data_IF_868236438682
#
_entry.id   IF_868236438682
#
_cell.length_a   1.000
_cell.length_b   1.000
_cell.length_c   1.000
_cell.angle_alpha   90.00
_cell.angle_beta   90.00
_cell.angle_gamma   90.00
#
_symmetry.space_group_name_H-M   'P 1'
#
loop_
_entity.id
_entity.type
_entity.pdbx_description
1 polymer ?
#
# COMPACT_ATOMS: atom_id res chain seq x y z
N UNK A 1 -18.71 -15.47 2.86
CA UNK A 1 -17.28 -15.78 2.50
C UNK A 1 -16.17 -14.77 2.97
N UNK A 2 -15.55 -14.96 4.34
CA UNK A 2 -14.19 -13.94 4.30
C UNK A 2 -13.21 -13.55 3.44
N UNK A 3 -12.98 -12.06 3.45
CA UNK A 3 -12.11 -11.50 2.36
C UNK A 3 -11.27 -10.60 2.96
N UNK A 4 -9.81 -10.96 2.99
CA UNK A 4 -9.03 -10.24 3.26
C UNK A 4 -8.27 -9.13 1.95
N UNK A 5 -8.51 -8.18 2.35
CA UNK A 5 -8.34 -6.75 0.97
C UNK A 5 -6.77 -6.57 1.33
N UNK A 6 -6.24 -6.66 0.49
CA UNK A 6 -4.39 -6.29 0.44
C UNK A 6 -3.84 -5.21 -0.40
N UNK A 7 -4.34 -3.91 0.15
CA UNK A 7 -4.42 -2.75 -1.07
C UNK A 7 -2.23 -2.50 -0.55
N UNK A 8 -1.72 -2.60 -1.93
CA UNK A 8 -0.14 -3.00 -2.07
C UNK A 8 0.45 -1.39 -2.71
N UNK A 9 -0.28 -0.45 -2.45
CA UNK A 9 0.20 1.02 -3.28
C UNK A 9 -0.48 0.94 -5.02
N UNK A 10 0.32 1.23 -5.76
CA UNK A 10 1.57 1.64 -5.81
C UNK A 10 2.11 3.25 -5.10
N UNK A 11 3.38 3.08 -4.58
CA UNK A 11 3.51 4.12 -4.09
C UNK A 11 3.65 5.60 -4.48
N UNK A 12 3.13 6.76 -3.96
CA UNK A 12 2.70 7.83 -4.93
C UNK A 12 1.86 7.67 -5.33
N UNK A 13 0.56 6.98 -4.67
CA UNK A 13 -1.18 7.23 -5.24
C UNK A 13 -2.13 7.10 -3.86
N UNK A 14 -1.47 7.78 -2.99
CA UNK A 14 -2.45 8.05 -1.93
C UNK A 14 -2.61 7.22 -0.23
N UNK A 15 -1.70 6.20 -0.56
CA UNK A 15 -1.65 4.99 0.03
C UNK A 15 -1.38 5.63 1.52
N UNK A 16 -1.06 6.83 2.03
CA UNK A 16 -1.13 7.66 3.45
C UNK A 16 -2.31 7.92 3.64
N UNK A 17 -3.14 8.22 3.04
CA UNK A 17 -4.49 9.25 2.85
C UNK A 17 -5.32 7.69 3.08
N UNK A 18 -5.01 6.87 2.19
CA UNK A 18 -5.92 5.66 2.65
C UNK A 18 -6.37 5.07 3.81
N UNK A 19 -4.81 4.99 4.20
CA UNK A 19 -4.64 4.57 5.81
C UNK A 19 -5.09 4.99 6.69
N UNK A 20 -4.92 6.61 6.61
CA UNK A 20 -5.16 7.21 7.53
C UNK A 20 -7.50 7.04 7.78
N UNK A 21 -7.93 7.37 6.36
CA UNK A 21 -8.91 7.54 6.41
C UNK A 21 -9.84 6.27 7.18
N UNK A 22 -8.99 4.67 7.23
CA UNK A 22 -9.51 3.71 7.53
C UNK A 22 -9.15 3.73 8.87
N UNK A 23 -8.47 4.60 9.34
CA UNK A 23 -8.07 4.35 10.63
C UNK A 23 -9.07 5.01 11.82
N UNK A 24 -9.28 6.54 11.24
CA UNK A 24 -10.59 7.51 10.95
C UNK A 24 -12.03 7.00 11.00
N UNK A 25 -12.12 6.08 10.12
CA UNK A 25 -13.68 5.67 9.93
C UNK A 25 -13.55 4.06 10.31
N UNK A 26 -13.09 3.38 11.21
CA UNK A 26 -13.28 2.35 11.60
C UNK A 26 -14.55 1.66 12.23
N UNK A 27 -15.15 2.19 13.02
CA UNK A 27 -16.42 2.47 13.17
C UNK A 27 -17.30 2.46 12.53
N UNK A 28 -17.34 2.86 11.03
CA UNK A 28 -18.41 2.98 10.28
C UNK A 28 -17.94 1.37 9.52
N UNK A 29 -17.00 1.10 9.25
CA UNK A 29 -16.40 0.22 8.41
C UNK A 29 -16.91 -0.98 9.27
N UNK A 30 -16.62 -1.12 10.37
CA UNK A 30 -17.37 -2.32 11.49
C UNK A 30 -18.61 -2.62 11.04
N UNK A 31 -19.49 -1.38 11.17
CA UNK A 31 -20.89 -1.67 10.88
C UNK A 31 -21.57 -2.08 9.86
N UNK A 32 -20.53 -1.91 8.58
CA UNK A 32 -20.39 -3.02 7.24
C UNK A 32 -19.50 -4.51 7.46
N UNK A 33 -19.43 -4.89 8.77
CA UNK A 33 -18.57 -6.26 8.61
C UNK A 33 -17.06 -5.87 7.73
N UNK A 34 -16.70 -4.64 7.90
CA UNK A 34 -15.13 -4.31 7.64
C UNK A 34 -14.06 -3.91 8.65
N UNK A 35 -13.44 -4.39 8.72
CA UNK A 35 -12.43 -4.19 9.60
C UNK A 35 -11.07 -3.87 8.97
N UNK A 36 -10.42 -2.66 9.81
CA UNK A 36 -9.11 -2.17 9.28
C UNK A 36 -8.65 -1.83 10.73
N UNK A 37 -7.45 -3.59 11.27
CA UNK A 37 -6.89 -3.48 12.36
C UNK A 37 -5.69 -2.43 12.02
N UNK A 38 -5.16 -2.42 13.41
CA UNK A 38 -3.77 -1.23 13.63
C UNK A 38 -3.14 -2.39 14.10
N UNK A 39 -1.49 -2.65 13.77
CA UNK A 39 -0.52 -3.41 14.33
C UNK A 39 -0.85 -2.98 16.12
N UNK A 40 -0.78 -4.61 16.28
CA UNK A 40 -1.06 -4.87 18.18
C UNK A 40 0.49 -5.21 18.73
N UNK A 41 1.33 -5.22 17.60
CA UNK A 41 2.83 -5.61 17.94
C UNK A 41 3.80 -4.46 17.55
N UNK A 42 4.94 -4.35 17.80
CA UNK A 42 5.80 -3.66 17.46
C UNK A 42 6.55 -3.88 16.58
N UNK A 43 6.48 -3.05 15.15
CA UNK A 43 7.24 -3.22 13.65
C UNK A 43 8.50 -2.36 14.02
N UNK A 44 9.46 -2.32 14.07
CA UNK A 44 10.59 -1.37 14.19
C UNK A 44 10.07 -0.81 12.77
N UNK A 45 10.37 0.71 13.09
CA UNK A 45 10.34 1.46 12.34
C UNK A 45 8.91 1.85 11.55
N UNK A 46 7.92 1.38 12.07
CA UNK A 46 6.84 1.71 11.11
C UNK A 46 5.42 1.92 11.98
N UNK A 47 4.57 2.65 11.63
CA UNK A 47 3.40 3.42 12.27
C UNK A 47 2.33 2.03 11.82
N UNK A 48 1.95 1.49 13.53
CA UNK A 48 0.93 1.04 13.63
C UNK A 48 -0.32 0.71 12.25
N UNK A 49 -0.87 2.31 11.83
CA UNK A 49 -1.49 1.98 10.76
C UNK A 49 -1.25 1.77 9.53
N UNK A 50 -0.16 0.82 9.42
CA UNK A 50 0.30 0.51 7.95
C UNK A 50 0.27 -1.22 8.03
N UNK A 51 -0.79 -1.23 8.45
CA UNK A 51 -1.31 -2.56 8.89
C UNK A 51 -0.71 -4.37 8.65
N UNK A 52 -0.16 -3.97 7.19
CA UNK A 52 -0.01 -4.69 6.01
C UNK A 52 1.53 -5.24 5.70
N UNK A 53 2.41 -4.48 6.93
CA UNK A 53 3.48 -4.18 6.57
C UNK A 53 4.64 -5.48 7.28
N UNK A 54 3.65 -6.33 7.90
CA UNK A 54 4.16 -7.80 8.24
C UNK A 54 4.52 -8.34 7.15
N UNK A 55 3.61 -8.18 5.74
CA UNK A 55 4.17 -8.97 4.58
C UNK A 55 5.29 -8.56 3.88
N UNK A 56 5.88 -7.78 4.18
CA UNK A 56 7.02 -6.72 3.82
C UNK A 56 8.39 -7.49 3.66
N UNK A 57 8.41 -8.29 5.17
CA UNK A 57 10.30 -8.19 5.80
C UNK A 57 10.59 -7.45 5.80
N UNK A 58 12.15 -7.39 6.00
CA UNK A 58 13.13 -6.37 5.54
C UNK A 58 13.02 -5.68 7.47
N UNK A 59 13.38 -6.95 8.06
CA UNK A 59 13.64 -6.63 9.27
C UNK A 59 15.57 -7.04 9.44
N UNK A 60 15.93 -5.94 10.20
CA UNK A 60 17.57 -6.02 10.37
C UNK A 60 18.35 -5.75 11.28
N UNK A 61 18.91 -6.78 11.75
CA UNK A 61 20.02 -6.60 13.03
C UNK A 61 20.41 -5.63 13.74
N UNK A 62 21.19 -5.11 13.86
CA UNK A 62 22.17 -4.37 14.25
C UNK A 62 23.82 -4.42 13.45
N UNK A 63 24.07 -3.49 12.73
CA UNK A 63 25.03 -4.26 11.40
C UNK A 63 24.50 -4.47 10.62
N UNK A 64 23.25 -4.83 9.68
CA UNK A 64 22.72 -4.61 8.87
C UNK A 64 22.37 -5.86 8.12
N UNK A 65 22.37 -7.22 8.72
CA UNK A 65 22.53 -8.65 8.33
C UNK A 65 20.54 -8.65 8.87
N UNK A 66 19.94 -8.99 8.25
CA UNK A 66 18.97 -10.03 8.35
C UNK A 66 18.12 -10.60 9.16
N UNK A 67 17.01 -9.90 10.04
CA UNK A 67 16.87 -10.84 11.20
C UNK A 67 15.45 -11.82 10.71
N UNK A 68 15.84 -13.24 10.21
CA UNK A 68 14.76 -13.76 9.46
C UNK A 68 13.94 -14.23 10.72
N UNK A 69 13.98 -14.89 12.13
CA UNK A 69 13.57 -14.91 13.23
C UNK A 69 12.71 -13.76 13.39
N UNK A 70 13.03 -12.84 13.86
CA UNK A 70 12.49 -11.78 14.35
C UNK A 70 10.94 -11.43 12.59
N UNK A 71 11.77 -11.71 11.45
CA UNK A 71 10.67 -11.77 10.33
C UNK A 71 9.82 -12.76 10.73
N UNK A 72 9.97 -13.84 10.84
CA UNK A 72 9.01 -14.92 11.00
C UNK A 72 7.83 -14.80 12.15
N UNK A 73 8.45 -14.35 13.49
CA UNK A 73 7.62 -14.17 14.45
C UNK A 73 6.96 -12.75 14.34
N UNK A 74 7.02 -11.74 13.30
CA UNK A 74 6.42 -10.83 13.10
C UNK A 74 5.55 -11.42 11.60
N UNK A 75 5.58 -11.95 10.97
CA UNK A 75 4.43 -12.67 10.31
C UNK A 75 3.74 -13.28 10.66
N UNK A 76 3.95 -14.48 11.75
CA UNK A 76 3.12 -15.17 12.79
C UNK A 76 1.94 -14.03 13.61
N UNK A 77 2.56 -13.13 13.76
CA UNK A 77 2.00 -12.02 14.49
C UNK A 77 0.52 -11.73 14.12
N UNK A 78 1.18 -10.99 12.86
CA UNK A 78 0.17 -10.32 11.52
C UNK A 78 -0.86 -11.61 11.06
N UNK A 79 -0.58 -12.53 10.91
CA UNK A 79 -1.98 -13.76 10.51
C UNK A 79 -2.21 -14.02 11.93
N UNK A 80 -2.32 -13.58 12.92
CA UNK A 80 -2.81 -14.54 14.21
C UNK A 80 -3.94 -13.19 14.16
N UNK A 81 -3.52 -11.48 14.05
CA UNK A 81 -3.98 -10.67 14.03
C UNK A 81 -5.08 -10.55 12.86
N UNK A 82 -4.91 -11.29 11.60
CA UNK A 82 -6.02 -11.26 10.49
C UNK A 82 -6.92 -12.79 11.11
N UNK A 83 -6.66 -13.15 11.91
CA UNK A 83 -7.65 -14.51 12.00
C UNK A 83 -8.67 -14.10 12.92
N UNK A 84 -7.86 -13.34 14.51
CA UNK A 84 -8.41 -12.54 15.19
C UNK A 84 -9.62 -11.58 14.85
N UNK A 85 -9.64 -10.94 13.76
CA UNK A 85 -10.26 -9.83 13.08
C UNK A 85 -11.52 -10.76 12.51
N UNK A 86 -11.33 -11.93 11.61
CA UNK A 86 -12.47 -12.78 11.04
C UNK A 86 -12.96 -13.52 12.24
N UNK A 87 -12.54 -13.44 13.52
CA UNK A 87 -13.49 -13.89 14.62
C UNK A 87 -15.40 -13.13 14.57
N UNK A 88 -14.92 -11.66 13.93
CA UNK A 88 -16.04 -10.58 14.21
C UNK A 88 -16.05 -10.23 13.02
N UNK A 89 -15.51 -10.26 12.19
CA UNK A 89 -15.71 -9.07 10.64
C UNK A 89 -15.49 -10.26 9.53
N UNK A 90 -16.17 -10.14 8.53
CA UNK A 90 -16.67 -10.62 6.87
C UNK A 90 -15.23 -10.14 6.28
N UNK A 91 -14.64 -9.23 6.35
CA UNK A 91 -13.57 -8.69 5.33
C UNK A 91 -12.52 -7.87 6.77
N UNK A 92 -11.34 -8.13 6.32
CA UNK A 92 -10.22 -7.44 6.94
C UNK A 92 -9.45 -6.70 5.86
N UNK A 93 -9.02 -5.40 6.04
CA UNK A 93 -8.64 -4.91 5.45
C UNK A 93 -7.05 -4.84 5.70
N UNK A 94 -5.94 -5.42 4.79
CA UNK A 94 -4.29 -4.54 4.88
C UNK A 94 -4.19 -3.66 3.84
N UNK A 95 -3.05 -2.64 4.53
CA UNK A 95 -2.42 -1.37 3.68
C UNK A 95 -0.82 -1.08 3.86
N UNK A 96 -0.02 -1.66 2.53
CA UNK A 96 1.21 -0.78 2.68
C UNK A 96 1.70 -0.83 1.53
N UNK A 97 2.06 0.28 0.95
CA UNK A 97 3.08 0.46 0.18
C UNK A 97 4.41 -0.10 -0.50
N UNK A 98 5.13 -0.56 0.72
CA UNK A 98 6.11 -1.38 0.12
C UNK A 98 5.64 -2.87 0.11
N UNK A 99 4.64 -3.72 0.05
CA UNK A 99 3.79 -4.78 -0.04
C UNK A 99 4.38 -4.64 -1.56
N UNK A 100 4.06 -3.29 -2.63
CA UNK A 100 4.55 -3.22 -3.93
C UNK A 100 5.90 -4.24 -4.39
N UNK A 101 7.11 -3.31 -3.48
CA UNK A 101 8.49 -3.05 -3.69
C UNK A 101 8.99 -4.55 -3.21
N UNK A 102 8.28 -5.48 -2.41
CA UNK A 102 8.41 -6.44 -1.61
C UNK A 102 8.16 -7.54 -3.03
N UNK A 103 7.34 -7.48 -3.41
CA UNK A 103 6.58 -8.52 -4.80
C UNK A 103 7.56 -8.11 -5.70
N UNK A 104 7.97 -7.16 -6.14
CA UNK A 104 9.16 -6.86 -7.19
C UNK A 104 10.43 -7.40 -6.84
N UNK A 105 10.62 -8.20 -5.50
CA UNK A 105 11.84 -8.93 -5.17
C UNK A 105 12.13 -10.00 -4.12
N UNK A 106 12.91 -10.58 -3.86
CA UNK A 106 13.34 -11.73 -3.13
C UNK A 106 12.25 -12.48 -2.08
N UNK A 107 11.75 -11.04 -1.84
CA UNK A 107 10.58 -11.78 -0.75
C UNK A 107 8.61 -11.72 -1.45
N UNK A 108 9.11 -11.59 -2.63
CA UNK A 108 7.98 -12.21 -3.46
C UNK A 108 7.43 -13.65 -2.68
N UNK A 109 7.98 -14.74 -2.57
CA UNK A 109 7.21 -16.01 -2.07
C UNK A 109 6.27 -15.72 -0.96
N UNK A 110 6.12 -14.51 -0.12
CA UNK A 110 5.07 -14.27 0.74
C UNK A 110 4.13 -14.66 0.49
N UNK A 111 3.53 -13.94 -1.05
CA UNK A 111 2.47 -14.18 -1.77
C UNK A 111 1.95 -16.03 -1.67
N UNK A 112 2.43 -16.54 -1.76
CA UNK A 112 2.24 -18.36 -1.69
C UNK A 112 2.00 -18.77 -0.34
N UNK A 113 2.79 -18.23 0.64
CA UNK A 113 2.78 -18.11 2.33
C UNK A 113 1.35 -17.21 2.35
N UNK A 114 0.92 -16.41 2.00
CA UNK A 114 -0.31 -15.94 2.44
C UNK A 114 -1.26 -16.99 1.89
N UNK A 115 -1.28 -17.14 0.44
CA UNK A 115 -2.35 -17.88 -0.27
C UNK A 115 -2.42 -19.76 0.01
N UNK A 116 -1.66 -19.90 1.37
CA UNK A 116 -1.87 -21.28 1.41
C UNK A 116 -2.16 -20.97 3.26
N UNK A 117 -2.17 -19.92 3.86
CA UNK A 117 -3.25 -19.17 4.88
C UNK A 117 -4.35 -19.46 4.49
N UNK A 118 -4.86 -18.53 3.46
CA UNK A 118 -6.06 -18.35 2.97
C UNK A 118 -6.66 -19.72 2.86
N UNK A 119 -6.17 -20.71 2.31
CA UNK A 119 -6.73 -21.82 2.36
C UNK A 119 -7.23 -22.39 3.19
N UNK A 120 -6.01 -22.40 4.00
CA UNK A 120 -6.13 -23.17 5.67
C UNK A 120 -7.18 -22.99 6.83
N UNK A 121 -7.47 -21.25 6.46
CA UNK A 121 -8.34 -20.80 6.72
C UNK A 121 -9.42 -20.32 6.62
N UNK A 122 -10.06 -20.36 5.00
CA UNK A 122 -10.96 -20.64 4.41
C UNK A 122 -11.43 -19.12 4.36
N UNK A 123 -10.32 -18.20 3.72
CA UNK A 123 -10.87 -16.88 3.28
C UNK A 123 -9.95 -16.75 2.08
N UNK A 124 -10.53 -15.78 1.03
CA UNK A 124 -10.15 -15.46 0.31
C UNK A 124 -9.07 -13.84 0.22
N UNK A 125 -8.25 -14.07 -0.75
CA UNK A 125 -7.29 -12.58 -0.89
C UNK A 125 -7.64 -11.87 -1.93
N UNK A 126 -8.03 -10.87 -1.81
CA UNK A 126 -8.05 -9.39 -2.90
C UNK A 126 -7.13 -8.42 -3.21
N UNK A 127 -6.42 -8.49 -4.03
CA UNK A 127 -5.10 -7.66 -4.16
C UNK A 127 -5.90 -6.57 -4.85
N UNK A 128 -5.57 -5.19 -4.13
CA UNK A 128 -5.90 -3.71 -4.76
C UNK A 128 -4.43 -3.09 -4.51
N UNK A 129 -4.73 -2.71 -5.87
CA UNK A 129 -3.84 -2.10 -6.63
C UNK A 129 -3.89 -0.63 -7.18
N UNK A 130 -3.32 0.81 -7.05
CA UNK A 130 -3.64 1.83 -7.74
C UNK A 130 -2.20 2.06 -8.36
N UNK A 131 -2.72 2.16 -9.85
CA UNK A 131 -1.56 2.61 -10.68
C UNK A 131 -1.42 4.02 -11.15
N UNK A 132 -0.44 4.60 -11.22
CA UNK A 132 -0.37 5.97 -11.65
C UNK A 132 0.32 6.12 -13.12
N UNK A 133 -0.09 7.21 -14.39
CA UNK A 133 0.54 7.35 -15.24
C UNK A 133 2.35 7.33 -14.90
N UNK A 134 3.24 6.80 -15.56
CA UNK A 134 4.85 6.28 -15.17
C UNK A 134 5.09 7.76 -15.13
N UNK A 135 4.92 9.05 -16.42
CA UNK A 135 5.95 10.24 -16.05
C UNK A 135 5.15 10.77 -14.52
N UNK A 136 3.92 10.86 -14.58
CA UNK A 136 3.38 11.57 -13.42
C UNK A 136 4.11 10.60 -11.93
N UNK A 137 4.21 9.55 -12.15
CA UNK A 137 4.80 8.62 -10.45
C UNK A 137 6.27 9.05 -10.43
N UNK A 138 7.42 9.26 -11.79
CA UNK A 138 8.63 9.48 -12.01
C UNK A 138 8.59 11.13 -11.43
N UNK A 139 8.00 11.98 -11.80
CA UNK A 139 7.77 13.22 -11.51
C UNK A 139 7.38 13.57 -9.68
N UNK A 140 7.08 12.02 -9.20
CA UNK A 140 6.15 12.62 -7.79
C UNK A 140 7.32 11.82 -7.37
N UNK A 141 8.35 10.33 -7.63
CA UNK A 141 9.22 10.31 -6.99
C UNK A 141 10.70 11.21 -6.64
N UNK A 142 10.77 11.37 -7.89
CA UNK A 142 12.17 12.78 -8.03
C UNK A 142 11.35 14.28 -6.94
N UNK A 143 9.90 14.70 -7.04
CA UNK A 143 9.94 15.25 -6.19
C UNK A 143 9.96 15.09 -4.82
N UNK A 144 9.54 13.96 -4.14
CA UNK A 144 9.81 13.17 -2.71
C UNK A 144 11.29 13.39 -2.55
N UNK A 145 12.00 12.90 -3.39
CA UNK A 145 14.08 12.92 -2.78
C UNK A 145 14.35 14.27 -3.05
N UNK A 146 13.89 15.34 -3.50
CA UNK A 146 14.09 16.56 -3.05
C UNK A 146 13.85 17.11 -2.15
N UNK A 147 12.58 17.08 -1.83
CA UNK A 147 11.95 17.52 -0.30
C UNK A 147 12.40 16.50 0.65
N UNK A 148 13.19 15.24 0.92
CA UNK A 148 13.94 14.64 1.72
C UNK A 148 15.26 14.89 1.48
N UNK A 149 15.71 16.14 0.79
CA UNK A 149 17.26 16.43 1.17
C UNK A 149 18.21 15.35 0.14
N UNK A 150 17.59 14.05 -0.11
CA UNK A 150 18.15 13.07 -0.98
C UNK A 150 18.84 13.28 -2.00
N UNK A 151 18.62 15.03 -2.96
CA UNK A 151 19.19 15.09 -3.85
C UNK A 151 19.14 16.44 -4.17
N UNK A 152 20.46 17.04 -3.58
CA UNK A 152 20.77 18.87 -3.19
C UNK A 152 21.15 19.32 -4.59
N UNK A 153 21.89 18.55 -5.24
CA UNK A 153 22.72 18.51 -6.58
C UNK A 153 21.87 18.21 -7.84
N UNK A 154 20.87 19.03 -8.24
CA UNK A 154 19.75 18.43 -9.52
C UNK A 154 19.78 19.16 -10.40
N UNK A 155 20.70 19.11 -11.38
CA UNK A 155 20.77 19.52 -12.79
C UNK A 155 20.07 17.80 -13.33
N UNK A 156 19.28 17.55 -13.32
CA UNK A 156 18.53 16.20 -13.59
C UNK A 156 18.58 15.82 -15.11
N UNK A 157 20.31 15.17 -15.50
CA UNK A 157 20.05 15.18 -16.62
C UNK A 157 20.06 13.41 -16.59
N UNK A 158 19.22 13.00 -18.03
CA UNK A 158 18.51 11.38 -17.85
C UNK A 158 19.20 10.47 -17.55
N UNK A 159 20.29 10.77 -17.52
CA UNK A 159 21.55 9.70 -16.59
C UNK A 159 21.22 9.26 -15.12
N UNK A 160 21.50 10.73 -14.97
CA UNK A 160 20.74 10.95 -13.25
C UNK A 160 19.51 10.48 -12.49
N UNK A 161 18.69 11.09 -13.64
CA UNK A 161 17.31 10.43 -14.03
C UNK A 161 16.77 9.20 -13.76
N UNK A 162 17.86 8.14 -14.62
CA UNK A 162 17.51 6.69 -14.70
C UNK A 162 18.36 5.95 -13.45
N UNK A 163 19.40 6.41 -13.02
CA UNK A 163 19.82 6.19 -11.93
C UNK A 163 18.96 6.43 -10.29
N UNK A 164 18.44 7.35 -10.61
CA UNK A 164 17.51 7.59 -8.92
C UNK A 164 16.34 7.19 -9.61
N UNK A 165 15.30 6.41 -10.36
CA UNK A 165 14.26 5.88 -10.73
C UNK A 165 14.78 4.13 -10.84
N UNK A 166 15.63 3.49 -11.08
CA UNK A 166 16.01 2.21 -11.10
C UNK A 166 15.16 1.38 -10.15
N UNK A 167 15.17 2.09 -9.11
CA UNK A 167 14.28 1.36 -8.01
C UNK A 167 12.79 1.16 -7.98
N UNK A 168 11.49 2.07 -9.00
CA UNK A 168 10.62 2.45 -9.62
C UNK A 168 10.23 1.47 -10.39
N UNK A 169 9.47 0.35 -9.98
CA UNK A 169 8.40 -0.81 -10.78
C UNK A 169 7.89 0.23 -12.00
N UNK A 170 8.27 0.85 -13.39
CA UNK A 170 7.47 1.10 -14.36
C UNK A 170 6.96 0.38 -14.73
N UNK A 171 6.94 -1.20 -15.37
CA UNK A 171 6.21 -2.28 -15.95
C UNK A 171 5.40 -2.96 -14.93
N UNK A 172 4.22 -1.96 -14.79
CA UNK A 172 3.07 -2.57 -13.69
C UNK A 172 2.12 -3.78 -14.47
N UNK A 173 2.34 -4.03 -15.82
CA UNK A 173 2.18 -5.34 -16.17
C UNK A 173 3.07 -6.47 -15.62
N UNK A 174 4.14 -6.81 -15.90
CA UNK A 174 4.98 -8.02 -15.55
C UNK A 174 4.72 -8.02 -13.63
N UNK A 175 4.61 -7.58 -13.02
CA UNK A 175 4.59 -7.35 -11.69
C UNK A 175 3.08 -8.04 -10.90
N UNK A 176 2.12 -7.52 -11.92
CA UNK A 176 0.52 -8.00 -12.08
C UNK A 176 0.53 -9.21 -11.78
N UNK A 177 1.02 -9.95 -13.52
CA UNK A 177 1.05 -11.03 -13.88
C UNK A 177 1.79 -12.25 -13.11
N UNK A 178 2.68 -11.01 -12.27
CA UNK A 178 3.64 -12.55 -11.54
C UNK A 178 2.92 -12.88 -10.25
N UNK A 179 1.96 -11.36 -9.67
CA UNK A 179 1.00 -11.45 -8.47
C UNK A 179 -0.14 -12.36 -9.27
N UNK A 180 -0.62 -12.16 -10.23
CA UNK A 180 -1.47 -13.03 -10.87
C UNK A 180 -1.96 -14.45 -10.83
N UNK A 181 0.01 -14.99 -11.37
CA UNK A 181 0.28 -16.42 -11.19
C UNK A 181 0.04 -16.89 -9.92
N UNK A 182 -0.28 -16.39 -8.89
CA UNK A 182 0.04 -16.82 -7.50
C UNK A 182 -1.43 -16.33 -6.55
N UNK A 183 -1.98 -15.44 -7.06
CA UNK A 183 -3.34 -14.99 -6.12
C UNK A 183 -5.03 -15.18 -7.10
N UNK A 184 -4.51 -15.30 -8.80
CA UNK A 184 -5.67 -15.49 -9.65
C UNK A 184 -5.66 -14.42 -9.54
N UNK A 185 -5.90 -13.92 -11.05
CA UNK A 185 -6.16 -12.96 -11.96
C UNK A 185 -7.64 -12.26 -11.41
N UNK A 186 -8.71 -12.58 -11.44
CA UNK A 186 -9.84 -12.50 -10.69
C UNK A 186 -9.83 -11.54 -9.04
N UNK A 187 -8.37 -12.01 -8.90
CA UNK A 187 -8.18 -11.82 -7.44
C UNK A 187 -7.95 -10.20 -7.49
N UNK A 188 -7.00 -9.88 -8.76
CA UNK A 188 -6.98 -8.69 -9.01
C UNK A 188 -7.45 -7.31 -9.03
N UNK A 189 -7.70 -6.31 -7.99
CA UNK A 189 -8.36 -5.15 -8.03
C UNK A 189 -7.62 -3.73 -8.51
N UNK A 190 -7.59 -3.58 -9.94
CA UNK A 190 -6.53 -2.44 -10.68
C UNK A 190 -7.29 -0.85 -10.89
N UNK A 191 -7.12 -0.38 -9.72
CA UNK A 191 -7.48 1.70 -10.19
C UNK A 191 -6.88 2.14 -10.56
N UNK A 192 -7.16 3.49 -11.31
CA UNK A 192 -6.39 4.62 -12.21
C UNK A 192 -6.70 5.25 -11.04
N UNK A 193 -4.95 6.13 -10.61
CA UNK A 193 -5.12 7.33 -9.97
C UNK A 193 -4.43 8.35 -11.02
N UNK A 194 -6.02 8.63 -11.03
CA UNK A 194 -6.09 9.81 -11.45
C UNK A 194 -7.93 10.07 -10.77
N UNK A 195 -7.45 11.97 -10.64
CA UNK A 195 -8.95 12.35 -10.29
C UNK A 195 -9.96 12.71 -10.82
N UNK A 196 -9.93 12.49 -11.78
CA UNK A 196 -10.77 12.32 -12.99
C UNK A 196 -11.22 10.80 -13.35
N UNK A 197 -10.89 9.49 -12.89
CA UNK A 197 -11.25 8.69 -12.89
C UNK A 197 -11.71 8.09 -12.00
N UNK A 198 -11.46 8.72 -10.69
CA UNK A 198 -12.20 7.94 -9.32
C UNK A 198 -13.56 8.04 -9.45
N UNK A 199 -14.21 7.02 -8.92
CA UNK A 199 -15.14 6.13 -8.79
C UNK A 199 -15.91 6.52 -7.67
N UNK A 200 -17.03 5.86 -7.39
CA UNK A 200 -17.99 6.16 -5.98
C UNK A 200 -18.89 7.51 -5.85
N UNK A 201 -19.60 7.67 -5.28
CA UNK A 201 -20.28 9.41 -5.05
C UNK A 201 -19.56 10.62 -4.67
N UNK A 202 -18.16 10.95 -4.31
CA UNK A 202 -17.60 12.29 -4.41
C UNK A 202 -16.71 11.86 -5.48
N UNK A 203 -16.10 11.09 -6.47
CA UNK A 203 -15.28 10.97 -7.14
C UNK A 203 -13.62 11.27 -6.50
N UNK A 204 -13.83 10.74 -5.38
CA UNK A 204 -12.40 10.88 -3.97
C UNK A 204 -11.31 9.47 -3.85
N UNK A 205 -10.58 9.58 -3.86
CA UNK A 205 -9.89 8.49 -4.00
C UNK A 205 -10.05 7.57 -2.71
N UNK A 206 -10.73 8.53 -1.95
CA UNK A 206 -11.60 7.34 -0.59
C UNK A 206 -13.06 6.85 -1.34
N UNK A 207 -13.66 7.14 -1.87
CA UNK A 207 -15.17 6.69 -2.34
C UNK A 207 -14.38 5.52 -3.35
N UNK A 208 -13.61 6.10 -4.27
CA UNK A 208 -13.12 4.96 -5.12
C UNK A 208 -12.75 3.81 -4.62
N UNK A 209 -11.70 4.17 -3.22
CA UNK A 209 -11.48 2.64 -2.38
C UNK A 209 -12.39 2.41 -1.73
N UNK A 210 -13.58 2.71 -1.20
CA UNK A 210 -14.75 2.18 -1.01
C UNK A 210 -15.82 1.28 -1.66
N UNK A 211 -15.46 2.00 -3.45
CA UNK A 211 -16.03 1.21 -4.17
C UNK A 211 -15.45 -0.06 -4.77
N UNK A 212 -14.36 0.07 -4.49
CA UNK A 212 -13.13 -0.99 -5.06
C UNK A 212 -13.26 -2.65 -3.88
N UNK A 213 -13.74 -2.10 -2.62
CA UNK A 213 -14.16 -3.02 -1.41
C UNK A 213 -15.33 -3.78 -1.69
N UNK A 214 -16.38 -2.86 -2.00
CA UNK A 214 -17.57 -3.24 -1.95
C UNK A 214 -18.32 -2.41 -0.89
N UNK A 215 -17.38 -1.40 0.02
CA UNK A 215 -18.48 -1.09 1.02
C UNK A 215 -19.64 0.30 0.80
N UNK A 216 -20.52 0.32 1.29
CA UNK A 216 -21.20 1.54 1.02
C UNK A 216 -20.63 2.48 1.46
N UNK A 217 -20.70 3.59 0.71
CA UNK A 217 -20.38 4.85 0.91
C UNK A 217 -21.47 5.77 1.25
N UNK A 218 -21.56 5.95 2.89
CA UNK A 218 -23.03 6.77 4.01
C UNK A 218 -22.16 7.92 4.23
N UNK A 219 -22.97 8.74 4.61
CA UNK A 219 -22.83 10.49 5.08
C UNK A 219 -21.91 10.21 6.53
N UNK A 220 -21.96 9.24 7.14
CA UNK A 220 -21.48 8.61 8.44
C UNK A 220 -19.52 8.96 7.79
N UNK A 221 -19.41 8.52 7.31
CA UNK A 221 -17.66 8.53 6.68
C UNK A 221 -17.53 10.01 7.24
N UNK A 222 -16.32 9.93 7.56
CA UNK A 222 -15.41 11.12 7.78
C UNK A 222 -14.09 11.47 6.95
N UNK A 223 -14.35 12.40 6.00
CA UNK A 223 -13.05 13.09 4.83
C UNK A 223 -12.52 13.65 5.78
N UNK A 224 -11.30 13.46 6.38
CA UNK A 224 -10.66 14.65 6.90
C UNK A 224 -9.79 15.24 5.34
N UNK A 225 -9.73 16.51 4.75
CA UNK A 225 -9.23 16.83 4.04
C UNK A 225 -7.56 17.79 4.28
N UNK A 226 -6.88 16.31 4.47
CA UNK A 226 -5.32 16.63 5.11
C UNK A 226 -4.89 17.06 3.66
N UNK A 227 -4.49 18.07 3.59
CA UNK A 227 -3.33 18.60 2.50
C UNK A 227 -1.98 18.24 2.72
N UNK A 228 -2.01 16.56 3.34
CA UNK A 228 -1.23 15.69 2.75
C UNK A 228 -0.62 15.41 1.67
N UNK A 229 0.59 15.57 1.75
CA UNK A 229 1.40 15.56 0.02
C UNK A 229 0.95 16.66 -1.12
N UNK A 230 0.64 17.55 -1.21
CA UNK A 230 0.99 18.54 -2.30
C UNK A 230 2.46 18.58 -2.92
N UNK A 231 2.59 18.30 -4.03
CA UNK A 231 3.45 18.45 -4.98
C UNK A 231 4.23 19.28 -5.06
N UNK A 232 5.60 19.16 -5.09
CA UNK A 232 6.03 20.82 -5.27
C UNK A 232 6.06 21.47 -6.69
N UNK A 233 5.06 22.26 -7.13
CA UNK A 233 5.56 22.37 -8.29
C UNK A 233 6.69 22.84 -9.14
N UNK A 234 6.72 22.57 -10.50
CA UNK A 234 7.83 22.37 -11.22
C UNK A 234 8.64 23.78 -10.96
N UNK A 235 8.76 24.53 -10.33
CA UNK A 235 9.16 25.87 -9.91
C UNK A 235 9.71 25.96 -8.93
N UNK A 236 9.06 25.58 -7.77
CA UNK A 236 9.71 25.03 -6.83
C UNK A 236 10.59 24.16 -6.43
N UNK A 237 10.37 22.83 -7.44
CA UNK A 237 11.34 21.74 -7.74
C UNK A 237 12.76 22.42 -8.19
N UNK A 238 13.00 23.97 -9.09
CA UNK A 238 13.91 24.46 -9.26
C UNK A 238 14.82 25.11 -8.24
N UNK A 239 14.17 26.06 -7.28
CA UNK A 239 14.22 26.66 -6.46
C UNK A 239 15.33 25.50 -4.92
N UNK A 240 14.80 24.09 -4.57
CA UNK A 240 15.42 23.47 -3.82
C UNK A 240 17.09 22.92 -4.64
N UNK A 241 16.82 23.25 -6.01
CA UNK A 241 18.32 22.79 -6.72
C UNK A 241 19.19 23.39 -7.18
N UNK A 242 19.23 24.75 -6.53
CA UNK A 242 19.97 25.67 -6.51
C UNK A 242 20.92 26.28 -4.77
#
# INVERSE_FOLDING_TARGET
>A
MRTLYVHIGTPKTATTSIQMFCVENQKVLNKQSYSYPLLDFVYPHVAHRRNGHFLVGWVYKPGGQEDVEKEQELWENGLAMIHREFEKYDNVILSDENIWHSSNGRKFPFWAKLMQDAKEHDYQVKVIVYIRRQDGLANSWLSQQVKEGWNTNATIKWDSFQRKTRKVVFNYYLLLEKIAEVTGRENIIVRIFDRKKFKGKDHTIFSDFLEAIGVDYTDDFKITEEEANRSLTGNSQRFFVL
#
